data_IF_944512485417
#
_entry.id   IF_944512485417
#
_cell.length_a   1.000
_cell.length_b   1.000
_cell.length_c   1.000
_cell.angle_alpha   90.00
_cell.angle_beta   90.00
_cell.angle_gamma   90.00
#
_symmetry.space_group_name_H-M   'P 1'
#
loop_
_entity.id
_entity.type
_entity.pdbx_description
1 polymer ?
#
# COMPACT_ATOMS: atom_id res chain seq x y z
N UNK A 1 -7.39 -28.49 -24.63
CA UNK A 1 -6.00 -28.31 -23.44
C UNK A 1 -6.30 -27.88 -22.00
N UNK A 2 -5.99 -28.43 -21.44
CA UNK A 2 -6.54 -28.75 -20.02
C UNK A 2 -5.69 -27.67 -19.34
N UNK A 3 -6.78 -26.33 -18.64
CA UNK A 3 -6.38 -25.58 -18.21
C UNK A 3 -5.99 -26.18 -16.57
N UNK A 4 -5.04 -26.24 -15.99
CA UNK A 4 -4.87 -26.84 -14.71
C UNK A 4 -4.71 -25.25 -13.55
N UNK A 5 -6.32 -25.37 -13.35
CA UNK A 5 -6.41 -23.95 -12.04
C UNK A 5 -5.70 -24.66 -11.35
N UNK A 6 -4.27 -24.08 -10.57
CA UNK A 6 -4.11 -24.22 -10.11
C UNK A 6 -4.59 -23.27 -8.24
N UNK A 7 -6.02 -24.17 -7.61
CA UNK A 7 -6.23 -23.82 -6.56
C UNK A 7 -5.60 -23.99 -5.59
N UNK A 8 -4.55 -23.25 -5.17
CA UNK A 8 -3.90 -22.96 -4.19
C UNK A 8 -4.75 -22.80 -3.04
N UNK A 9 -5.60 -23.56 -2.35
CA UNK A 9 -5.86 -23.13 -0.44
C UNK A 9 -4.73 -23.28 0.29
N UNK A 10 -4.20 -22.47 0.33
CA UNK A 10 -3.23 -22.07 1.59
C UNK A 10 -3.84 -21.96 2.74
N UNK A 11 -3.85 -22.94 3.98
CA UNK A 11 -4.64 -22.36 5.76
C UNK A 11 -3.34 -21.22 6.03
N UNK A 12 -3.49 -20.23 5.99
CA UNK A 12 -2.90 -18.91 6.80
C UNK A 12 -2.99 -19.78 8.26
N UNK A 13 -1.55 -19.83 8.92
CA UNK A 13 -1.72 -20.11 10.35
C UNK A 13 -2.53 -19.21 10.95
N UNK A 14 -3.37 -19.76 12.03
CA UNK A 14 -4.60 -18.77 12.72
C UNK A 14 -4.15 -17.25 13.43
N UNK A 15 -4.77 -16.37 13.08
CA UNK A 15 -4.59 -15.01 13.21
C UNK A 15 -4.39 -14.81 14.60
N UNK A 16 -3.10 -14.91 14.54
CA UNK A 16 -2.72 -14.67 16.18
C UNK A 16 -1.87 -13.52 15.90
N UNK A 17 -2.32 -12.14 16.64
CA UNK A 17 -1.37 -11.06 16.63
C UNK A 17 0.18 -11.23 16.69
N UNK A 18 0.82 -10.26 15.44
CA UNK A 18 2.07 -10.57 15.75
C UNK A 18 2.47 -9.70 16.62
N UNK A 19 3.94 -10.26 17.31
CA UNK A 19 4.68 -9.18 18.86
C UNK A 19 4.47 -8.02 18.26
N UNK A 20 4.00 -6.51 18.75
CA UNK A 20 4.27 -5.68 18.97
C UNK A 20 2.91 -4.87 18.03
N UNK A 21 1.86 -6.12 17.39
CA UNK A 21 0.54 -5.51 16.70
C UNK A 21 -0.15 -5.39 17.83
N UNK A 22 -1.49 -4.31 17.49
CA UNK A 22 -2.24 -4.20 18.66
C UNK A 22 -3.90 -4.94 18.20
N UNK A 23 -4.43 -5.48 19.12
CA UNK A 23 -5.53 -6.40 19.47
C UNK A 23 -6.55 -5.73 18.31
N UNK A 24 -7.11 -4.83 18.71
CA UNK A 24 -7.79 -4.09 17.82
C UNK A 24 -7.49 -2.70 17.15
N UNK A 25 -9.25 -2.22 16.62
CA UNK A 25 -8.28 -0.68 15.75
C UNK A 25 -7.96 -0.97 14.32
N UNK A 26 -7.68 0.12 13.99
CA UNK A 26 -6.34 0.01 12.74
C UNK A 26 -5.25 -0.18 13.00
N UNK A 27 -4.63 -1.01 11.80
CA UNK A 27 -3.49 -2.06 12.30
C UNK A 27 -3.32 -3.37 13.10
N UNK A 28 -5.24 -3.17 13.66
CA UNK A 28 -4.95 -4.39 14.44
C UNK A 28 -5.04 -5.52 13.95
N UNK A 29 -4.91 -6.81 14.79
CA UNK A 29 -5.74 -8.18 14.51
C UNK A 29 -7.13 -8.58 14.52
N UNK A 30 -7.94 -7.59 14.38
CA UNK A 30 -9.62 -7.82 14.62
C UNK A 30 -9.57 -8.80 13.63
N UNK A 31 -8.93 -9.97 13.34
CA UNK A 31 -9.00 -10.44 12.11
C UNK A 31 -10.66 -11.93 11.52
N UNK A 32 -11.44 -11.12 10.47
CA UNK A 32 -12.80 -11.84 10.17
C UNK A 32 -12.55 -13.50 9.48
N UNK A 33 -11.43 -13.66 8.37
CA UNK A 33 -11.17 -14.48 7.75
C UNK A 33 -9.75 -15.24 7.99
N UNK A 34 -9.52 -16.46 8.73
CA UNK A 34 -8.65 -16.96 8.81
C UNK A 34 -7.77 -17.65 7.54
N UNK A 35 -8.20 -17.05 6.37
CA UNK A 35 -7.36 -17.84 4.94
C UNK A 35 -7.97 -17.17 3.82
N UNK A 36 -6.88 -17.31 3.40
CA UNK A 36 -6.48 -16.25 1.84
C UNK A 36 -6.57 -17.30 0.71
N UNK A 37 -7.54 -17.13 -0.25
CA UNK A 37 -7.77 -17.95 -0.98
C UNK A 37 -6.61 -17.24 -2.49
N UNK A 38 -5.63 -17.42 -2.96
CA UNK A 38 -5.25 -16.97 -3.96
C UNK A 38 -5.08 -16.99 -5.46
N UNK A 39 -4.72 -16.49 -6.31
CA UNK A 39 -5.41 -16.72 -8.08
C UNK A 39 -4.19 -16.17 -8.73
N UNK A 40 -3.36 -16.75 -9.86
CA UNK A 40 -2.74 -16.24 -10.48
C UNK A 40 -2.72 -15.94 -12.15
N UNK A 41 -3.22 -15.03 -12.31
CA UNK A 41 -3.65 -14.42 -13.50
C UNK A 41 -2.17 -13.46 -13.83
N UNK A 42 -0.97 -13.80 -13.49
CA UNK A 42 -0.26 -12.28 -13.97
C UNK A 42 1.02 -12.76 -15.05
N UNK A 43 0.61 -13.94 -15.81
CA UNK A 43 1.79 -14.48 -16.98
C UNK A 43 2.10 -13.24 -18.27
N UNK A 44 1.01 -11.70 -18.15
CA UNK A 44 1.74 -11.27 -18.90
C UNK A 44 1.98 -9.92 -17.86
N UNK A 45 2.75 -8.57 -18.55
CA UNK A 45 2.68 -7.25 -18.08
C UNK A 45 1.33 -6.75 -17.17
N UNK A 46 0.08 -6.82 -18.20
CA UNK A 46 -0.82 -6.29 -17.81
C UNK A 46 -1.73 -7.57 -17.46
N UNK A 47 -1.24 -8.21 -16.64
CA UNK A 47 -2.08 -9.37 -15.71
C UNK A 47 -2.02 -9.12 -14.02
N UNK A 48 -2.51 -9.51 -13.48
CA UNK A 48 -2.43 -9.55 -11.55
C UNK A 48 -2.83 -10.96 -10.87
N UNK A 49 -2.04 -10.57 -9.84
CA UNK A 49 -2.79 -11.96 -8.67
C UNK A 49 -3.97 -11.39 -8.05
N UNK A 50 -4.95 -11.95 -7.26
CA UNK A 50 -5.98 -11.97 -6.97
C UNK A 50 -5.98 -12.57 -5.78
N UNK A 51 -6.65 -11.95 -4.49
CA UNK A 51 -6.60 -12.71 -2.90
C UNK A 51 -8.37 -12.30 -2.50
N UNK A 52 -8.49 -13.14 -2.23
CA UNK A 52 -10.33 -13.29 -2.02
C UNK A 52 -10.15 -13.68 -0.42
N UNK A 53 -10.86 -13.24 0.72
CA UNK A 53 -11.21 -13.70 1.89
C UNK A 53 -11.81 -15.13 1.60
N UNK A 54 -11.42 -16.26 2.56
CA UNK A 54 -11.79 -17.45 2.99
C UNK A 54 -11.70 -17.92 4.14
N UNK A 55 -13.02 -18.72 4.87
CA UNK A 55 -12.50 -19.17 6.00
C UNK A 55 -13.05 -18.57 7.30
N UNK A 56 -14.04 -17.57 7.25
CA UNK A 56 -15.29 -18.06 6.26
C UNK A 56 -15.16 -17.06 5.15
N UNK A 57 -15.55 -17.51 4.11
CA UNK A 57 -16.19 -17.17 2.56
C UNK A 57 -17.31 -16.24 2.88
N UNK A 58 -16.87 -14.83 2.48
CA UNK A 58 -18.72 -13.59 2.34
C UNK A 58 -18.71 -14.50 1.01
N UNK A 59 -19.69 -13.73 1.10
CA UNK A 59 -20.87 -13.31 -0.37
C UNK A 59 -19.78 -12.46 -1.39
N UNK A 60 -19.30 -11.36 -0.59
CA UNK A 60 -19.05 -9.88 -1.32
C UNK A 60 -17.86 -9.15 -0.08
N UNK A 61 -16.87 -8.47 -0.23
CA UNK A 61 -15.71 -7.83 0.00
C UNK A 61 -15.76 -6.67 -0.52
N UNK A 62 -15.13 -5.67 0.03
CA UNK A 62 -14.18 -4.57 -0.74
C UNK A 62 -13.11 -4.90 -1.33
N UNK A 63 -13.28 -3.77 -2.28
CA UNK A 63 -11.56 -3.83 -2.96
C UNK A 63 -10.42 -3.28 -2.42
N UNK A 64 -9.78 -3.74 -2.92
CA UNK A 64 -8.39 -2.76 -2.28
C UNK A 64 -7.61 -3.10 -3.79
N UNK A 65 -6.88 -1.96 -4.22
CA UNK A 65 -5.71 -2.60 -5.53
C UNK A 65 -4.51 -2.01 -4.65
N UNK A 66 -3.64 -3.20 -4.69
CA UNK A 66 -2.33 -2.61 -3.98
C UNK A 66 -1.53 -3.02 -5.52
N UNK A 67 -0.34 -1.74 -5.46
CA UNK A 67 0.43 -1.05 -6.53
C UNK A 67 2.16 -1.41 -6.21
N UNK A 68 2.57 -2.42 -6.31
CA UNK A 68 4.10 -2.69 -6.36
C UNK A 68 5.11 -1.83 -6.50
N UNK A 69 6.01 -1.64 -5.57
CA UNK A 69 7.34 -1.11 -5.89
C UNK A 69 8.14 -1.32 -6.79
N UNK A 70 9.02 -0.78 -8.10
CA UNK A 70 9.68 -1.24 -8.95
C UNK A 70 10.26 -2.51 -8.45
N UNK A 71 10.19 -3.89 -9.39
CA UNK A 71 10.44 -5.28 -9.61
C UNK A 71 10.06 -5.84 -8.33
N UNK A 72 9.40 -5.46 -7.00
CA UNK A 72 8.21 -5.95 -6.49
C UNK A 72 6.98 -6.70 -6.89
N UNK A 73 7.22 -7.19 -8.06
CA UNK A 73 5.99 -7.50 -8.89
C UNK A 73 5.69 -8.75 -8.67
N UNK A 74 6.51 -9.39 -7.30
CA UNK A 74 6.14 -10.79 -6.76
C UNK A 74 5.30 -9.89 -5.38
N UNK A 75 4.26 -10.83 -5.33
CA UNK A 75 3.42 -10.90 -4.23
C UNK A 75 4.06 -11.21 -2.74
N UNK A 76 4.92 -12.08 -2.77
CA UNK A 76 5.56 -11.92 -1.30
C UNK A 76 5.93 -11.21 -0.78
N UNK A 77 6.63 -10.19 -1.81
CA UNK A 77 7.49 -8.52 -1.38
C UNK A 77 6.03 -8.05 0.19
N UNK A 78 4.74 -8.07 0.04
CA UNK A 78 4.33 -7.11 0.37
C UNK A 78 2.55 -8.39 1.75
N UNK A 79 3.39 -9.65 1.43
CA UNK A 79 2.56 -11.02 2.07
C UNK A 79 1.98 -10.94 2.75
N UNK A 80 2.85 -10.15 4.34
CA UNK A 80 1.81 -10.25 5.36
C UNK A 80 0.47 -9.05 5.58
N UNK A 81 1.31 -8.14 4.63
CA UNK A 81 0.25 -6.73 4.43
C UNK A 81 -0.45 -7.45 3.60
N UNK A 82 -0.61 -7.56 2.34
CA UNK A 82 -1.62 -8.72 1.94
C UNK A 82 -2.77 -9.98 2.74
N UNK A 83 -2.11 -10.41 3.24
CA UNK A 83 -2.80 -11.35 4.12
C UNK A 83 -3.90 -10.57 5.25
N UNK A 84 -2.97 -9.46 6.38
CA UNK A 84 -3.69 -8.26 6.83
C UNK A 84 -5.16 -7.73 6.53
N UNK A 85 -4.46 -6.94 5.14
CA UNK A 85 -6.13 -6.44 4.41
C UNK A 85 -7.24 -7.89 4.06
N UNK A 86 -6.60 -8.77 3.67
CA UNK A 86 -7.35 -9.94 3.07
C UNK A 86 -8.34 -10.95 4.57
N UNK A 87 -8.00 -10.96 5.62
CA UNK A 87 -8.07 -11.36 6.74
C UNK A 87 -8.79 -9.91 7.55
N UNK A 88 -8.74 -9.06 7.23
CA UNK A 88 -9.72 -8.10 7.69
C UNK A 88 -11.07 -7.93 6.89
N UNK A 89 -10.87 -8.86 5.80
CA UNK A 89 -12.54 -8.69 4.99
C UNK A 89 -12.50 -7.93 3.55
N UNK A 90 -11.14 -7.40 3.18
CA UNK A 90 -11.33 -7.09 1.67
C UNK A 90 -10.43 -8.19 0.50
N UNK A 91 -11.25 -8.10 -0.55
CA UNK A 91 -10.40 -8.75 -1.96
C UNK A 91 -9.30 -7.61 -2.42
N UNK A 92 -8.07 -7.63 -2.59
CA UNK A 92 -7.01 -7.63 -2.72
C UNK A 92 -6.53 -8.03 -4.51
N UNK A 93 -6.54 -6.71 -4.72
CA UNK A 93 -5.85 -6.77 -6.88
C UNK A 93 -4.43 -6.09 -6.65
N UNK A 94 -3.44 -7.08 -7.09
CA UNK A 94 -2.11 -6.89 -7.10
C UNK A 94 -1.84 -6.73 -8.62
N UNK A 95 -2.05 -5.64 -9.38
CA UNK A 95 -1.51 -5.24 -10.81
C UNK A 95 -0.57 -6.15 -11.05
N UNK A 96 0.04 -7.03 -11.74
CA UNK A 96 1.99 -6.83 -12.22
C UNK A 96 2.59 -5.77 -12.86
N UNK A 97 1.76 -4.96 -13.56
CA UNK A 97 1.86 -3.86 -14.27
C UNK A 97 3.37 -3.78 -15.35
N UNK A 98 4.63 -4.15 -14.78
CA UNK A 98 6.12 -4.21 -15.15
C UNK A 98 5.99 -5.51 -15.64
N UNK A 99 6.75 -5.28 -16.77
CA UNK A 99 7.46 -6.74 -17.92
C UNK A 99 8.35 -7.33 -17.21
N UNK A 100 9.53 -6.51 -16.56
CA UNK A 100 10.85 -6.49 -15.91
C UNK A 100 11.26 -6.05 -15.71
N UNK A 101 13.06 -5.83 -14.69
CA UNK A 101 13.62 -4.74 -14.75
C UNK A 101 14.37 -4.20 -15.61
N UNK A 102 14.76 -4.69 -16.64
CA UNK A 102 15.93 -4.87 -17.83
C UNK A 102 15.32 -3.61 -18.70
N UNK A 103 13.95 -3.52 -19.06
CA UNK A 103 13.37 -3.11 -19.92
C UNK A 103 11.72 -2.68 -19.66
N UNK A 104 11.68 -1.77 -18.45
CA UNK A 104 10.64 -1.44 -17.45
C UNK A 104 9.26 -1.52 -18.52
N UNK A 105 9.63 -0.21 -19.71
CA UNK A 105 8.26 0.36 -20.17
C UNK A 105 7.71 1.14 -19.54
N UNK A 106 8.07 1.92 -18.44
CA UNK A 106 7.76 3.04 -17.48
C UNK A 106 6.31 3.72 -17.48
N UNK A 107 6.45 4.44 -18.77
CA UNK A 107 4.83 4.74 -19.72
C UNK A 107 3.38 4.25 -19.67
N UNK A 108 4.14 2.67 -20.02
CA UNK A 108 2.99 1.55 -19.66
C UNK A 108 2.14 1.49 -18.84
N UNK A 109 3.00 1.25 -17.46
CA UNK A 109 2.34 0.77 -16.35
C UNK A 109 1.16 1.45 -16.17
N UNK A 110 1.04 2.90 -16.25
CA UNK A 110 -0.16 2.96 -15.68
C UNK A 110 -1.66 2.01 -16.43
N UNK A 111 -1.63 2.46 -17.80
CA UNK A 111 -2.27 1.46 -18.80
C UNK A 111 -3.01 -0.50 -18.41
N UNK A 112 -1.62 -0.81 -18.26
CA UNK A 112 -0.71 -1.84 -17.82
C UNK A 112 -1.91 -2.48 -16.04
N UNK A 113 -1.71 -1.83 -15.34
CA UNK A 113 -2.44 -1.57 -14.28
C UNK A 113 -3.92 -1.57 -14.28
N UNK A 114 -4.73 -0.44 -15.40
CA UNK A 114 -5.57 -0.26 -15.54
C UNK A 114 -6.34 -1.30 -15.85
N UNK A 115 -5.45 -2.31 -17.17
CA UNK A 115 -6.20 -3.33 -17.36
C UNK A 115 -6.12 -4.22 -16.38
N UNK A 116 -5.58 -5.00 -15.78
CA UNK A 116 -4.88 -5.72 -14.79
C UNK A 116 -6.55 -5.66 -13.99
N UNK A 117 -6.55 -4.27 -13.41
CA UNK A 117 -7.66 -4.02 -12.29
C UNK A 117 -9.60 -4.17 -12.85
N UNK A 118 -9.32 -4.19 -14.46
CA UNK A 118 -10.16 -4.42 -14.93
C UNK A 118 -10.85 -5.84 -14.99
N UNK A 119 -9.67 -6.84 -15.51
CA UNK A 119 -9.70 -7.77 -15.71
C UNK A 119 -9.82 -8.63 -14.81
N UNK A 120 -9.48 -8.08 -13.60
CA UNK A 120 -9.20 -8.61 -11.98
C UNK A 120 -10.87 -8.68 -11.43
N UNK A 121 -11.85 -7.38 -11.67
CA UNK A 121 -13.26 -7.18 -11.71
C UNK A 121 -13.54 -7.79 -12.14
N UNK A 122 -13.83 -8.36 -13.97
CA UNK A 122 -14.10 -8.93 -14.62
C UNK A 122 -14.56 -10.82 -14.12
N UNK A 123 -13.08 -10.56 -13.70
CA UNK A 123 -13.12 -12.03 -13.00
C UNK A 123 -14.21 -12.57 -11.72
N UNK A 124 -13.73 -11.45 -10.91
CA UNK A 124 -14.52 -11.65 -9.82
C UNK A 124 -15.90 -11.56 -9.87
N UNK A 125 -16.40 -10.67 -11.40
CA UNK A 125 -18.05 -10.98 -11.10
C UNK A 125 -18.29 -12.74 -12.12
N UNK A 126 -17.50 -13.26 -12.06
CA UNK A 126 -18.04 -15.09 -11.84
C UNK A 126 -18.45 -15.57 -10.68
N UNK A 127 -19.42 -16.31 -11.00
CA UNK A 127 -20.05 -17.70 -10.46
C UNK A 127 -18.82 -18.36 -9.45
N UNK A 128 -19.33 -18.32 -7.63
CA UNK A 128 -17.99 -18.83 -6.84
C UNK A 128 -16.47 -18.27 -7.14
N UNK A 129 -16.90 -16.34 -6.97
CA UNK A 129 -15.97 -15.72 -6.23
C UNK A 129 -16.54 -14.82 -5.16
N UNK A 130 -15.50 -14.29 -4.43
CA UNK A 130 -16.54 -12.90 -3.96
C UNK A 130 -16.88 -12.28 -4.25
N UNK A 131 -18.21 -11.72 -4.59
CA UNK A 131 -18.72 -10.39 -4.85
C UNK A 131 -17.99 -8.78 -4.87
N UNK A 132 -17.29 -8.50 -5.61
CA UNK A 132 -16.61 -6.64 -5.30
C UNK A 132 -17.55 -5.95 -5.38
N UNK A 133 -17.13 -5.41 -4.04
CA UNK A 133 -17.85 -4.10 -3.76
C UNK A 133 -16.99 -2.66 -3.98
N UNK A 134 -17.54 -2.10 -4.97
CA UNK A 134 -16.83 -1.08 -6.18
C UNK A 134 -17.11 0.42 -5.27
N UNK A 135 -17.52 0.46 -4.27
CA UNK A 135 -18.48 2.18 -4.13
C UNK A 135 -17.40 2.78 -3.29
N UNK A 136 -16.40 1.59 -2.66
CA UNK A 136 -15.17 2.31 -1.00
C UNK A 136 -13.71 2.06 -1.89
N UNK A 137 -13.37 1.91 -3.31
CA UNK A 137 -11.94 1.17 -3.48
C UNK A 137 -10.85 1.78 -2.65
N UNK A 138 -9.81 0.74 -2.13
CA UNK A 138 -8.88 1.94 -1.56
C UNK A 138 -7.89 1.23 -3.00
N UNK A 139 -6.96 2.46 -3.01
CA UNK A 139 -5.81 2.48 -3.26
C UNK A 139 -4.34 2.63 -2.59
N UNK A 140 -3.47 1.20 -2.66
CA UNK A 140 -2.44 1.12 -1.70
C UNK A 140 -1.22 1.18 -2.71
N UNK A 141 -0.11 2.14 -2.68
CA UNK A 141 0.96 2.12 -3.24
C UNK A 141 2.45 2.53 -2.41
N UNK A 142 2.90 1.54 -2.94
CA UNK A 142 4.58 1.74 -2.57
C UNK A 142 5.79 2.04 -3.63
N UNK A 143 6.65 2.98 -3.31
CA UNK A 143 7.14 3.63 -3.77
C UNK A 143 6.91 4.17 -5.33
N UNK A 144 7.48 3.53 -6.73
CA UNK A 144 6.81 3.33 -8.02
C UNK A 144 5.04 3.04 -8.05
N UNK A 145 4.71 2.16 -7.20
CA UNK A 145 3.91 2.05 -6.97
C UNK A 145 2.66 3.29 -6.43
N UNK A 146 3.01 3.99 -5.28
CA UNK A 146 2.78 5.37 -5.13
C UNK A 146 2.56 6.66 -6.24
N UNK A 147 3.21 6.22 -7.36
CA UNK A 147 3.47 7.16 -8.72
C UNK A 147 2.17 6.56 -9.48
N UNK A 148 2.37 5.08 -9.70
CA UNK A 148 1.12 4.48 -10.25
C UNK A 148 -0.75 5.12 -9.61
N UNK A 149 -0.71 4.72 -8.25
CA UNK A 149 -1.85 5.14 -7.53
C UNK A 149 -2.38 6.55 -7.61
N UNK A 150 -1.25 7.04 -7.65
CA UNK A 150 -1.45 8.86 -7.96
C UNK A 150 -2.42 8.99 -9.01
N UNK A 151 -1.48 8.51 -10.44
CA UNK A 151 -1.57 8.73 -11.64
C UNK A 151 -3.31 8.00 -11.88
N UNK A 152 -3.23 7.10 -11.54
CA UNK A 152 -4.78 6.16 -11.82
C UNK A 152 -5.86 7.03 -11.08
N UNK A 153 -5.26 7.45 -9.71
CA UNK A 153 -6.58 8.09 -8.94
C UNK A 153 -7.25 9.38 -9.62
N UNK A 154 -5.94 10.13 -10.49
CA UNK A 154 -6.35 11.18 -11.34
C UNK A 154 -7.58 10.74 -12.82
N UNK A 155 -6.71 9.75 -13.30
CA UNK A 155 -7.25 9.18 -14.50
C UNK A 155 -8.06 7.88 -14.88
N UNK A 156 -9.03 7.56 -13.41
CA UNK A 156 -10.10 6.55 -13.03
C UNK A 156 -11.04 6.46 -14.10
N UNK A 157 -11.80 7.46 -14.69
CA UNK A 157 -12.76 7.97 -15.40
C UNK A 157 -12.49 7.01 -16.62
N UNK A 158 -11.29 8.03 -17.36
CA UNK A 158 -10.87 7.80 -18.85
C UNK A 158 -10.17 5.88 -18.88
N UNK A 159 -9.19 5.45 -17.66
CA UNK A 159 -8.91 4.08 -17.60
C UNK A 159 -10.45 3.51 -17.25
N UNK A 160 -11.16 3.55 -17.02
CA UNK A 160 -12.54 2.61 -16.58
C UNK A 160 -12.29 1.67 -15.69
N UNK A 161 -11.76 2.30 -14.54
CA UNK A 161 -11.38 1.63 -13.12
C UNK A 161 -12.16 2.67 -12.40
N UNK A 162 -12.55 1.76 -11.00
CA UNK A 162 -13.58 1.96 -10.01
C UNK A 162 -12.54 3.42 -9.19
N UNK A 163 -13.50 4.49 -9.12
CA UNK A 163 -12.74 5.75 -8.42
C UNK A 163 -12.58 5.54 -6.93
N UNK A 164 -11.03 5.79 -6.63
CA UNK A 164 -10.65 5.77 -5.20
C UNK A 164 -11.30 6.34 -4.26
N UNK A 165 -12.14 5.62 -3.22
CA UNK A 165 -12.42 6.35 -2.04
C UNK A 165 -11.60 6.65 -0.61
N UNK A 166 -9.95 6.12 -1.37
CA UNK A 166 -9.54 6.21 -0.01
C UNK A 166 -8.02 5.58 -1.10
N UNK A 167 -6.87 6.68 -0.41
CA UNK A 167 -5.18 6.41 -1.20
C UNK A 167 -4.17 6.14 0.15
N UNK A 168 -3.25 5.11 0.28
CA UNK A 168 -2.35 5.29 1.15
C UNK A 168 -1.08 5.15 -0.13
N UNK A 169 -0.17 6.19 -0.37
CA UNK A 169 0.94 6.58 -0.90
C UNK A 169 2.42 6.44 0.06
N UNK A 170 2.80 5.02 0.16
CA UNK A 170 3.87 5.15 1.00
C UNK A 170 5.23 5.33 0.47
N UNK A 171 5.86 5.75 0.74
CA UNK A 171 7.42 6.33 0.37
C UNK A 171 7.04 6.26 -1.34
N UNK A 172 6.22 7.33 -1.89
CA UNK A 172 5.56 7.35 -3.11
C UNK A 172 7.21 7.95 -3.91
N UNK A 173 7.82 7.34 -5.12
CA UNK A 173 8.39 8.18 -5.84
C UNK A 173 9.07 7.15 -6.86
N UNK A 174 9.63 7.50 -7.98
CA UNK A 174 9.99 7.02 -9.07
C UNK A 174 12.01 7.02 -9.34
N UNK A 175 12.15 7.29 -8.56
CA UNK A 175 13.75 7.50 -8.20
C UNK A 175 14.12 8.23 -9.61
N UNK A 176 15.38 7.78 -10.62
CA UNK A 176 15.99 7.92 -11.98
C UNK A 176 14.39 8.23 -13.06
N UNK A 177 13.60 6.96 -12.92
CA UNK A 177 12.65 6.30 -13.77
C UNK A 177 11.58 7.56 -13.88
N UNK A 178 10.99 8.19 -14.91
CA UNK A 178 10.67 9.70 -15.06
C UNK A 178 8.79 9.26 -15.63
N UNK A 179 8.52 8.00 -15.86
CA UNK A 179 7.50 7.24 -16.30
C UNK A 179 6.41 8.05 -15.06
N UNK A 180 4.89 7.64 -16.13
CA UNK A 180 3.83 8.27 -15.24
C UNK A 180 3.76 9.04 -14.42
N UNK A 181 4.55 10.22 -14.19
CA UNK A 181 4.48 11.28 -13.15
C UNK A 181 3.49 12.34 -14.10
N UNK A 182 2.57 12.71 -13.50
CA UNK A 182 1.85 14.15 -13.81
C UNK A 182 2.50 14.87 -12.97
N UNK A 183 2.46 16.59 -13.67
CA UNK A 183 2.76 17.71 -13.28
C UNK A 183 2.42 18.07 -11.35
N UNK A 184 0.63 17.58 -11.82
CA UNK A 184 0.15 18.36 -10.54
C UNK A 184 -0.90 17.01 -10.23
N UNK A 185 -1.74 16.71 -9.00
CA UNK A 185 -2.36 15.83 -8.74
C UNK A 185 -4.07 16.61 -8.43
N UNK A 186 -4.43 17.66 -8.59
CA UNK A 186 -5.76 18.71 -8.64
C UNK A 186 -6.89 17.88 -8.91
N UNK A 187 -6.58 16.69 -9.99
CA UNK A 187 -7.69 15.72 -10.71
C UNK A 187 -7.73 14.52 -9.37
N UNK A 188 -7.62 14.88 -8.42
CA UNK A 188 -7.89 13.51 -7.60
C UNK A 188 -9.20 13.87 -7.02
N UNK A 189 -9.87 12.60 -6.94
CA UNK A 189 -11.64 12.88 -6.53
C UNK A 189 -11.37 13.97 -4.93
N UNK A 190 -12.44 14.79 -5.29
CA UNK A 190 -12.93 15.66 -3.90
C UNK A 190 -12.72 15.02 -2.57
N UNK A 191 -13.83 13.65 -2.38
CA UNK A 191 -14.40 13.10 -1.58
C UNK A 191 -13.09 11.75 -1.08
N UNK A 192 -11.60 11.55 -1.84
CA UNK A 192 -10.83 11.09 -1.90
C UNK A 192 -10.25 11.63 -0.30
N UNK A 193 -10.07 10.08 0.72
CA UNK A 193 -9.25 10.29 1.58
C UNK A 193 -7.50 9.93 1.16
N UNK A 194 -6.60 10.95 1.34
CA UNK A 194 -5.27 10.50 1.55
C UNK A 194 -4.39 10.81 2.31
N UNK A 195 -3.60 9.70 2.72
CA UNK A 195 -2.67 9.63 3.39
C UNK A 195 -1.25 9.57 2.08
N UNK A 196 -0.08 10.16 2.45
CA UNK A 196 1.15 10.53 2.20
C UNK A 196 1.85 9.90 3.05
N UNK A 197 2.75 9.14 3.12
CA UNK A 197 3.73 8.35 4.22
C UNK A 197 4.90 8.83 3.66
N UNK A 198 6.30 9.24 4.03
CA UNK A 198 7.43 9.58 3.58
C UNK A 198 8.70 9.25 4.82
N UNK A 199 9.20 8.44 4.69
CA UNK A 199 10.81 8.15 5.48
C UNK A 199 11.81 9.23 5.60
N UNK A 200 12.28 9.19 6.52
CA UNK A 200 13.55 9.89 7.02
C UNK A 200 14.57 9.81 6.26
N UNK A 201 14.78 8.55 6.16
CA UNK A 201 15.88 8.11 5.44
C UNK A 201 15.59 7.21 3.84
N UNK A 202 14.62 7.61 3.06
CA UNK A 202 14.72 7.80 1.57
C UNK A 202 15.46 8.01 1.28
N UNK A 203 16.51 7.35 0.75
CA UNK A 203 17.67 8.10 0.27
C UNK A 203 17.50 7.13 -1.52
N UNK A 204 16.65 6.50 -1.77
CA UNK A 204 15.89 5.65 -2.96
C UNK A 204 15.33 6.75 -3.86
N UNK A 205 14.14 7.12 -3.35
CA UNK A 205 12.90 8.17 -4.31
C UNK A 205 13.21 9.34 -3.65
N UNK A 206 13.76 9.90 -1.88
CA UNK A 206 13.06 10.84 -1.24
C UNK A 206 11.93 11.42 -0.98
N UNK A 207 11.44 12.43 -0.99
CA UNK A 207 9.94 13.11 -0.31
C UNK A 207 9.72 14.20 -1.42
N UNK A 208 10.35 14.42 -2.49
CA UNK A 208 9.88 14.89 -3.72
C UNK A 208 8.49 15.12 -4.18
N UNK A 209 8.30 13.39 -4.44
CA UNK A 209 7.36 13.21 -4.94
C UNK A 209 5.88 13.20 -4.39
N UNK A 210 5.76 12.33 -3.02
CA UNK A 210 5.03 12.87 -1.79
C UNK A 210 4.39 14.03 -1.64
N UNK A 211 5.47 15.46 -1.28
CA UNK A 211 5.42 16.79 -1.33
C UNK A 211 4.66 17.19 -2.58
N UNK A 212 5.35 16.69 -3.51
CA UNK A 212 4.41 17.58 -4.74
C UNK A 212 2.86 16.62 -4.95
N UNK A 213 2.21 15.36 -4.93
CA UNK A 213 1.10 15.57 -4.79
C UNK A 213 0.53 15.70 -4.02
N UNK A 214 0.72 15.59 -2.28
CA UNK A 214 0.09 16.28 -1.09
C UNK A 214 -0.04 18.07 -1.88
N UNK A 215 0.86 18.61 -2.22
CA UNK A 215 0.61 20.03 -2.06
C UNK A 215 0.22 20.24 -3.21
N UNK A 216 -0.10 19.75 -4.06
CA UNK A 216 -0.93 20.02 -5.25
C UNK A 216 -2.51 19.40 -5.38
N UNK A 217 -2.57 18.24 -4.92
CA UNK A 217 -4.34 17.49 -4.57
C UNK A 217 -4.83 18.78 -3.77
N UNK A 218 -5.28 19.86 -4.49
CA UNK A 218 -5.93 21.20 -3.56
C UNK A 218 -7.45 20.88 -3.47
N UNK A 219 -7.96 19.74 -4.51
CA UNK A 219 -9.21 19.71 -4.31
C UNK A 219 -9.71 18.51 -3.63
N UNK A 220 -8.72 17.84 -2.88
CA UNK A 220 -8.90 16.36 -2.02
C UNK A 220 -8.84 16.88 -0.89
N UNK A 221 -9.88 17.70 0.17
CA UNK A 221 -9.37 18.30 1.31
C UNK A 221 -9.07 17.83 2.31
N UNK A 222 -9.21 16.17 2.21
CA UNK A 222 -9.07 15.26 3.74
C UNK A 222 -7.75 14.67 2.99
N UNK A 223 -6.54 15.19 3.12
CA UNK A 223 -5.37 14.93 2.85
C UNK A 223 -4.20 15.24 3.92
N UNK A 224 -3.44 13.80 4.07
CA UNK A 224 -2.37 14.42 5.58
C UNK A 224 -1.01 13.95 4.58
N UNK A 225 0.28 14.81 4.92
CA UNK A 225 1.50 14.29 4.53
C UNK A 225 2.17 13.61 5.73
N UNK A 226 2.87 12.70 5.80
CA UNK A 226 3.33 12.22 6.88
C UNK A 226 4.65 12.05 7.14
N UNK A 227 5.87 12.04 8.61
CA UNK A 227 6.75 11.42 7.61
C UNK A 227 7.08 10.52 8.96
N UNK A 228 7.59 9.79 9.05
CA UNK A 228 7.90 8.68 9.67
C UNK A 228 9.57 8.81 9.93
N UNK A 229 9.96 8.97 10.87
CA UNK A 229 11.35 9.27 11.74
C UNK A 229 12.14 7.69 12.39
N UNK A 230 13.39 8.05 12.07
CA UNK A 230 13.84 6.53 12.67
C UNK A 230 13.79 6.93 13.89
N UNK A 231 13.98 6.22 14.93
CA UNK A 231 14.06 5.70 16.28
C UNK A 231 15.03 4.40 16.88
N UNK A 232 15.52 4.84 17.79
CA UNK A 232 16.60 4.04 18.73
C UNK A 232 15.95 3.71 20.36
N UNK A 233 16.22 2.46 20.89
CA UNK A 233 16.27 2.81 22.56
C UNK A 233 17.01 1.34 22.40
N UNK A 234 17.96 1.77 23.35
CA UNK A 234 19.22 0.80 23.64
C UNK A 234 20.04 0.11 22.32
N UNK A 235 19.92 -1.47 22.16
CA UNK A 235 20.54 -1.84 20.78
C UNK A 235 19.44 -1.94 19.76
N UNK A 236 18.09 -1.68 19.70
CA UNK A 236 17.08 -1.43 19.14
C UNK A 236 16.82 -0.51 18.16
N UNK A 237 16.72 -0.39 16.68
CA UNK A 237 16.13 0.61 16.20
C UNK A 237 14.78 0.37 15.04
N UNK A 238 14.18 1.54 14.93
CA UNK A 238 13.49 1.47 14.18
C UNK A 238 14.11 2.87 12.92
N UNK A 239 14.25 2.01 11.62
CA UNK A 239 14.69 2.77 10.33
C UNK A 239 13.36 3.26 10.21
N UNK A 240 13.94 4.77 9.09
CA UNK A 240 12.64 4.94 7.95
C UNK A 240 13.02 4.81 7.11
N UNK A 241 13.64 4.15 6.44
CA UNK A 241 14.01 4.04 5.08
C UNK A 241 13.27 3.65 4.13
N UNK A 242 13.01 3.63 2.30
CA UNK A 242 12.01 2.99 1.85
C UNK A 242 11.75 1.51 1.52
N UNK A 243 12.45 0.28 2.24
CA UNK A 243 12.36 -0.68 2.70
C UNK A 243 11.46 -1.40 3.51
N UNK A 244 10.97 -0.34 4.58
CA UNK A 244 9.66 -0.30 5.58
C UNK A 244 8.47 -0.96 5.59
N UNK A 245 7.82 -0.29 3.90
CA UNK A 245 6.46 -1.07 3.41
C UNK A 245 6.32 -2.51 3.00
N UNK A 246 7.97 -3.20 2.89
CA UNK A 246 8.57 -4.56 2.93
C UNK A 246 8.05 -5.71 4.05
N UNK A 247 6.93 -6.71 3.98
CA UNK A 247 6.51 -7.69 4.79
C UNK A 247 6.07 -8.56 4.49
N UNK A 248 7.56 -9.24 3.93
CA UNK A 248 7.63 -10.73 3.21
C UNK A 248 6.35 -11.96 3.64
N UNK A 249 6.28 -12.70 2.52
CA UNK A 249 5.62 -13.87 2.91
C UNK A 249 5.92 -14.94 1.69
N UNK A 250 6.22 -15.79 2.28
CA UNK A 250 6.53 -17.15 1.09
C UNK A 250 5.51 -17.53 0.72
N UNK A 251 4.01 -17.72 1.54
CA UNK A 251 3.01 -18.76 0.97
C UNK A 251 2.04 -17.95 -0.80
N UNK A 252 2.84 -16.61 -1.08
CA UNK A 252 2.51 -15.86 -1.92
C UNK A 252 3.81 -15.79 -3.02
N UNK A 253 5.04 -16.48 -2.50
CA UNK A 253 5.84 -16.28 -3.48
C UNK A 253 5.26 -17.26 -4.80
N UNK A 254 5.46 -16.89 -5.81
CA UNK A 254 5.67 -16.82 -7.27
C UNK A 254 6.76 -17.04 -8.17
N UNK A 255 7.89 -17.58 -7.35
CA UNK A 255 9.02 -18.32 -8.38
C UNK A 255 9.75 -17.16 -8.51
N UNK A 256 8.83 -15.62 -8.98
CA UNK A 256 9.83 -14.52 -9.81
C UNK A 256 11.27 -13.82 -8.66
N UNK A 257 12.00 -14.02 -9.36
CA UNK A 257 13.53 -14.03 -9.00
C UNK A 257 14.07 -12.57 -9.69
N UNK A 258 14.51 -11.74 -9.23
CA UNK A 258 15.34 -10.28 -9.55
C UNK A 258 15.59 -9.55 -8.34
N UNK A 259 16.49 -8.19 -8.32
CA UNK A 259 17.50 -7.87 -7.48
C UNK A 259 15.92 -7.17 -6.43
N UNK A 260 15.05 -6.68 -6.56
CA UNK A 260 14.38 -6.51 -5.72
C UNK A 260 13.57 -7.48 -4.35
N UNK A 261 13.13 -8.88 -5.16
CA UNK A 261 12.74 -9.77 -4.30
C UNK A 261 13.83 -10.45 -3.45
N UNK A 262 15.02 -9.82 -4.44
CA UNK A 262 16.37 -10.78 -3.26
C UNK A 262 16.46 -9.73 -2.64
N UNK A 263 16.13 -7.99 -2.35
CA UNK A 263 16.75 -6.92 -1.50
C UNK A 263 15.63 -7.32 -0.47
N UNK A 264 14.17 -7.58 -0.84
CA UNK A 264 12.78 -7.88 0.15
C UNK A 264 13.66 -9.06 1.21
N UNK A 265 13.86 -10.03 0.61
CA UNK A 265 14.27 -10.85 1.33
C UNK A 265 15.56 -10.68 2.35
N UNK A 266 16.43 -9.33 2.17
CA UNK A 266 17.46 -9.25 3.35
C UNK A 266 16.96 -8.39 3.89
N UNK A 267 16.15 -7.23 3.55
CA UNK A 267 15.85 -6.36 4.41
C UNK A 267 14.37 -6.33 5.28
N UNK A 268 13.19 -7.18 4.80
CA UNK A 268 12.25 -6.35 5.00
C UNK A 268 11.71 -6.94 6.79
N UNK A 269 11.36 -6.41 7.34
CA UNK A 269 10.96 -6.08 8.80
C UNK A 269 9.31 -6.13 9.30
N UNK A 270 9.12 -6.16 10.07
CA UNK A 270 7.80 -6.69 10.53
C UNK A 270 8.23 -6.07 11.85
N UNK A 271 7.02 -4.80 12.01
CA UNK A 271 7.51 -4.41 13.32
C UNK A 271 6.97 -3.26 13.47
N UNK A 272 6.59 -2.50 15.06
CA UNK A 272 5.63 -1.37 14.57
C UNK A 272 5.21 -0.61 13.59
N UNK A 273 6.60 0.14 13.06
CA UNK A 273 5.85 0.61 11.55
C UNK A 273 4.62 -0.07 10.84
N UNK A 274 5.18 -1.41 10.41
CA UNK A 274 4.02 -1.82 9.97
C UNK A 274 2.89 -1.30 10.38
N UNK A 275 2.39 -1.95 11.74
CA UNK A 275 0.77 -2.06 12.41
C UNK A 275 0.73 -0.78 12.56
N UNK A 276 1.43 0.36 13.09
CA UNK A 276 1.04 1.27 13.70
C UNK A 276 1.45 2.45 12.60
N UNK A 277 1.93 2.35 11.23
CA UNK A 277 1.81 3.41 10.49
C UNK A 277 1.25 3.00 9.21
N UNK A 278 1.60 1.95 8.27
CA UNK A 278 1.23 1.35 6.72
C UNK A 278 0.03 1.12 7.39
N UNK A 279 -0.32 0.08 8.05
CA UNK A 279 -1.45 -0.81 7.71
C UNK A 279 -2.57 0.00 9.03
N UNK A 280 -1.93 0.85 9.84
CA UNK A 280 -3.30 1.66 10.75
C UNK A 280 -3.79 2.83 9.61
N UNK A 281 -2.87 3.25 8.58
CA UNK A 281 -3.40 4.17 8.04
C UNK A 281 -4.37 4.14 7.08
N UNK A 282 -3.77 2.66 6.53
CA UNK A 282 -4.66 1.88 5.13
C UNK A 282 -6.27 1.37 5.87
N UNK A 283 -6.11 0.92 6.80
CA UNK A 283 -7.10 0.53 7.99
C UNK A 283 -8.31 1.70 8.30
N UNK A 284 -7.37 3.11 8.77
CA UNK A 284 -8.34 4.19 8.73
C UNK A 284 -9.38 5.00 8.04
N UNK A 285 -7.84 4.71 6.74
CA UNK A 285 -8.67 5.48 5.63
C UNK A 285 -10.30 4.86 4.76
N UNK A 286 -9.59 3.75 4.89
CA UNK A 286 -10.70 2.75 4.49
C UNK A 286 -12.40 2.41 5.22
N UNK A 287 -11.74 2.27 6.40
CA UNK A 287 -13.11 2.56 7.67
C UNK A 287 -13.87 3.73 7.26
N UNK A 288 -12.80 4.91 7.26
CA UNK A 288 -13.43 6.34 6.94
C UNK A 288 -14.11 6.97 6.01
N UNK A 289 -13.76 5.78 4.59
CA UNK A 289 -14.37 5.95 3.81
C UNK A 289 -15.90 5.13 3.41
N UNK A 290 -15.60 4.27 4.17
CA UNK A 290 -16.94 3.21 4.50
C UNK A 290 -18.12 3.79 5.20
N UNK A 291 -17.83 4.25 6.67
CA UNK A 291 -18.64 4.51 7.98
C UNK A 291 -18.19 5.73 8.58
N UNK A 292 -17.04 6.57 7.94
CA UNK A 292 -16.93 7.53 8.67
C UNK A 292 -15.94 7.63 10.09
N UNK A 293 -15.71 6.61 10.74
CA UNK A 293 -15.23 5.68 11.69
C UNK A 293 -13.22 5.73 11.45
N UNK A 294 -12.60 6.03 12.71
CA UNK A 294 -11.34 5.81 12.57
C UNK A 294 -10.97 7.55 12.06
N UNK A 295 -11.18 8.46 11.73
CA UNK A 295 -10.86 8.70 11.08
C UNK A 295 -9.12 10.06 11.69
N UNK A 296 -9.86 9.85 13.24
CA UNK A 296 -8.75 10.32 14.14
C UNK A 296 -7.25 9.57 13.58
N UNK A 297 -7.38 8.65 13.33
CA UNK A 297 -6.40 7.62 13.19
C UNK A 297 -5.37 8.05 11.79
N UNK A 298 -6.08 8.50 10.96
CA UNK A 298 -5.53 9.18 9.57
C UNK A 298 -5.74 10.76 9.37
N UNK A 299 -6.01 11.31 10.07
CA UNK A 299 -6.49 12.66 9.95
C UNK A 299 -6.69 14.06 10.94
N UNK A 300 -6.05 15.08 11.07
CA UNK A 300 -6.25 15.85 12.10
C UNK A 300 -4.93 15.85 12.96
N UNK A 301 -4.10 15.20 12.67
CA UNK A 301 -2.82 15.69 13.91
C UNK A 301 -3.05 15.27 15.17
N UNK A 302 -4.11 14.14 15.29
CA UNK A 302 -4.30 13.24 16.80
C UNK A 302 -3.26 12.79 17.45
N UNK A 303 -3.40 12.48 18.48
CA UNK A 303 -2.51 11.42 19.13
C UNK A 303 -2.31 9.94 18.63
N UNK A 304 -3.37 9.84 18.40
CA UNK A 304 -3.77 8.24 17.73
C UNK A 304 -3.19 8.13 16.30
N UNK A 305 -3.44 9.62 15.47
CA UNK A 305 -2.54 9.34 14.30
C UNK A 305 -1.00 9.59 14.74
N UNK A 306 -0.29 10.45 15.34
CA UNK A 306 1.12 10.74 15.26
C UNK A 306 1.67 9.03 16.26
N UNK A 307 0.36 8.13 17.08
CA UNK A 307 1.67 7.27 17.84
C UNK A 307 2.27 5.77 17.08
N UNK A 308 2.91 5.56 17.09
CA UNK A 308 4.19 4.63 16.48
C UNK A 308 4.01 3.42 17.45
N UNK A 309 3.85 3.18 18.53
CA UNK A 309 3.53 2.12 19.69
C UNK A 309 4.33 2.85 20.57
N UNK A 310 5.26 1.33 20.86
CA UNK A 310 5.68 1.31 22.06
C UNK A 310 7.11 0.34 22.36
N UNK A 311 8.46 0.65 22.52
CA UNK A 311 9.67 -0.39 22.87
C UNK A 311 8.79 -1.30 24.28
N UNK A 312 9.80 -2.32 23.50
CA UNK A 312 9.82 -3.42 24.83
C UNK A 312 9.57 -3.14 26.12
N UNK A 313 10.10 -1.89 26.27
CA UNK A 313 10.39 -1.55 28.08
C UNK A 313 9.07 -0.66 28.48
N UNK A 314 8.41 -0.23 27.75
CA UNK A 314 7.16 0.10 27.36
C UNK A 314 7.24 1.85 27.45
N UNK A 315 8.75 2.40 27.15
CA UNK A 315 8.94 3.47 26.07
C UNK A 315 8.04 3.97 24.98
N UNK A 316 7.56 5.07 25.16
CA UNK A 316 6.99 5.61 23.62
C UNK A 316 7.79 5.30 22.52
N UNK A 317 7.47 4.93 21.51
CA UNK A 317 8.55 5.20 20.12
C UNK A 317 8.14 6.89 19.36
N UNK A 318 9.31 7.30 18.71
CA UNK A 318 9.18 8.61 18.56
C UNK A 318 7.61 8.64 17.80
N UNK A 319 7.33 9.86 17.55
CA UNK A 319 5.73 10.26 16.98
C UNK A 319 6.10 10.52 15.53
N UNK A 320 5.09 9.54 14.90
CA UNK A 320 4.94 10.74 13.14
C UNK A 320 4.73 11.99 13.51
N UNK A 321 5.59 12.72 12.37
CA UNK A 321 5.26 14.15 12.11
C UNK A 321 4.52 13.93 10.79
N UNK A 322 3.10 15.03 11.47
CA UNK A 322 1.87 14.98 10.38
C UNK A 322 1.92 16.87 10.05
N UNK A 323 1.93 16.37 8.77
CA UNK A 323 1.61 18.16 7.79
C UNK A 323 0.11 17.99 7.58
N UNK A 324 -0.13 19.26 7.25
CA UNK A 324 -2.02 19.48 7.76
C UNK A 324 -1.91 20.53 6.01
N UNK A 325 -3.15 20.58 5.50
CA UNK A 325 -3.23 20.85 4.32
C UNK A 325 -2.80 22.52 4.39
N UNK A 326 -1.74 23.18 3.31
CA UNK A 326 -0.99 24.25 3.35
C UNK A 326 0.38 24.51 4.16
N UNK A 327 0.77 23.61 4.78
CA UNK A 327 2.07 23.45 5.48
C UNK A 327 3.06 22.88 5.02
N UNK A 328 3.30 22.42 3.44
CA UNK A 328 3.93 21.68 2.90
C UNK A 328 3.95 22.56 1.56
N UNK A 329 5.03 23.21 1.03
CA UNK A 329 5.18 23.66 -0.43
C UNK A 329 5.83 22.61 -1.28
N UNK A 330 6.06 22.37 -2.25
CA UNK A 330 6.21 21.19 -3.54
C UNK A 330 8.10 21.30 -3.39
N UNK A 331 8.37 22.54 -3.11
CA UNK A 331 9.63 22.14 -3.22
C UNK A 331 10.70 22.61 -1.61
N UNK A 332 9.90 21.94 -0.68
CA UNK A 332 10.30 22.54 0.48
C UNK A 332 10.91 21.09 1.40
N UNK A 333 10.55 20.21 0.93
CA UNK A 333 11.39 18.54 1.31
C UNK A 333 12.07 18.36 0.16
N UNK A 334 13.17 18.94 0.03
CA UNK A 334 14.37 18.32 -0.85
C UNK A 334 15.14 17.79 0.25
N UNK A 335 15.52 16.63 0.29
CA UNK A 335 15.97 15.50 1.57
C UNK A 335 17.53 17.27 2.08
N UNK A 336 17.90 17.26 2.80
CA UNK A 336 18.98 17.77 3.23
C UNK A 336 20.32 17.17 2.68
N UNK A 337 21.11 17.67 1.69
CA UNK A 337 22.14 16.83 1.18
C UNK A 337 23.08 16.71 2.20
N UNK A 338 23.62 15.46 2.11
CA UNK A 338 24.29 15.06 3.04
C UNK A 338 25.81 15.57 2.59
N UNK A 339 26.12 16.67 3.23
CA UNK A 339 27.02 17.24 3.06
C UNK A 339 28.46 16.33 3.63
N UNK A 340 28.95 15.48 2.58
CA UNK A 340 29.94 14.62 2.44
C UNK A 340 31.66 15.39 3.54
N UNK A 341 31.26 14.19 4.62
CA UNK A 341 32.52 14.72 5.64
C UNK A 341 33.83 13.41 6.08
#
# INVERSE_FOLDING_TARGET
MSLLLFKGIFAAAQGTPYPGQPEKGPGGAEYKHRAVAFFDHAQRADGYWLFEPADPKPDSAEVVVFLHGYGAYNPMAYGKWIKHLVARGNIVIYPRYQKNILMPGADQFPANAAKGIRDALAELAKEGRVHPRTEHVAYIGHSYGGVIAANLGVNWPTLGIPKPASMLLAEPGSGPLKGARLPRYDGLPADLQLVVVVGEDDYVVGHEFGALVFATAVNTPMRNLVLQRRDSNGRRHISASHNEPYSYDLDFDTGVRNYTARRVLMTSRLNEVDFNCYWKFADAIMDGSRTGRHLDYAFGNTAAQRHLGYWADGTPIGELEVFLPGQVKAKEMAPETAVAK
#
